data_IF_779279868070
#
_entry.id   IF_779279868070
#
_cell.length_a   1.000
_cell.length_b   1.000
_cell.length_c   1.000
_cell.angle_alpha   90.00
_cell.angle_beta   90.00
_cell.angle_gamma   90.00
#
_symmetry.space_group_name_H-M   'P 1'
#
loop_
_entity.id
_entity.type
_entity.pdbx_description
1 polymer ?
#
# COMPACT_ATOMS: atom_id res chain seq x y z
N UNK A 1 -36.15 20.85 -13.10
CA UNK A 1 -35.37 19.54 -13.40
C UNK A 1 -34.47 19.80 -14.50
N UNK A 2 -33.45 20.56 -14.76
CA UNK A 2 -32.70 20.71 -15.74
C UNK A 2 -32.15 19.94 -16.71
N UNK A 3 -32.21 19.71 -18.00
CA UNK A 3 -31.73 18.70 -19.10
C UNK A 3 -30.33 19.10 -19.20
N UNK A 4 -29.65 17.67 -19.02
CA UNK A 4 -28.10 17.89 -18.95
C UNK A 4 -27.83 17.42 -20.42
N UNK A 5 -27.58 18.58 -21.42
CA UNK A 5 -27.73 18.02 -22.63
C UNK A 5 -26.17 17.94 -23.19
N UNK A 6 -25.99 17.00 -22.66
CA UNK A 6 -24.59 16.20 -22.96
C UNK A 6 -23.56 16.34 -24.23
N UNK A 7 -22.71 17.10 -24.22
CA UNK A 7 -22.56 17.31 -26.20
C UNK A 7 -21.43 15.88 -26.19
N UNK A 8 -21.65 15.60 -27.81
CA UNK A 8 -21.26 14.12 -28.38
C UNK A 8 -19.46 14.29 -28.13
N UNK A 9 -18.82 15.11 -28.12
CA UNK A 9 -17.35 15.53 -27.68
C UNK A 9 -17.86 15.00 -26.00
N UNK A 10 -18.41 15.15 -25.13
CA UNK A 10 -17.78 14.92 -23.66
C UNK A 10 -18.40 13.47 -23.96
N UNK A 11 -19.01 12.74 -24.45
CA UNK A 11 -19.15 11.13 -24.44
C UNK A 11 -17.82 10.72 -25.20
N UNK A 12 -17.65 10.71 -26.33
CA UNK A 12 -16.40 10.35 -26.92
C UNK A 12 -14.79 10.83 -25.75
N UNK A 13 -14.71 11.84 -25.27
CA UNK A 13 -13.85 11.97 -24.07
C UNK A 13 -13.84 10.78 -22.98
N UNK A 14 -15.48 10.34 -22.30
CA UNK A 14 -15.22 9.52 -21.57
C UNK A 14 -15.26 8.23 -21.92
N UNK A 15 -15.18 7.91 -23.52
CA UNK A 15 -15.27 6.42 -23.97
C UNK A 15 -13.24 6.41 -24.06
N UNK A 16 -12.66 7.52 -24.71
CA UNK A 16 -11.16 7.37 -24.65
C UNK A 16 -10.54 7.63 -23.04
N UNK A 17 -11.22 8.06 -21.98
CA UNK A 17 -10.32 7.64 -20.52
C UNK A 17 -11.15 6.21 -20.05
N UNK A 18 -12.48 5.65 -20.72
CA UNK A 18 -12.69 4.56 -20.29
C UNK A 18 -11.82 2.92 -20.99
N UNK A 19 -11.51 3.29 -21.62
CA UNK A 19 -10.58 2.63 -23.01
C UNK A 19 -8.94 2.98 -22.53
N UNK A 20 -8.35 4.10 -21.62
CA UNK A 20 -6.89 3.21 -21.55
C UNK A 20 -7.28 2.94 -19.48
N UNK A 21 -8.22 2.42 -19.00
CA UNK A 21 -8.33 2.17 -18.03
C UNK A 21 -8.56 -0.16 -18.51
N UNK A 22 -8.60 -0.20 -19.73
CA UNK A 22 -9.11 -1.61 -20.12
C UNK A 22 -7.65 -2.45 -20.76
N UNK A 23 -6.20 -1.13 -21.07
CA UNK A 23 -5.12 -2.51 -21.29
C UNK A 23 -4.82 -2.81 -20.11
N UNK A 24 -5.60 -4.37 -19.39
CA UNK A 24 -4.78 -5.27 -19.31
C UNK A 24 -3.76 -5.86 -18.52
N UNK A 25 -3.29 -6.21 -17.96
CA UNK A 25 -2.01 -6.27 -17.56
C UNK A 25 -1.88 -8.02 -18.30
N UNK A 26 -0.79 -7.78 -20.17
CA UNK A 26 -0.49 -8.74 -20.72
C UNK A 26 0.73 -9.70 -19.77
N UNK A 27 0.13 -10.13 -18.13
CA UNK A 27 1.59 -10.47 -17.89
C UNK A 27 1.38 -11.85 -18.53
N UNK A 28 2.46 -12.27 -18.90
CA UNK A 28 3.10 -13.49 -19.44
C UNK A 28 3.34 -14.66 -18.69
N UNK A 29 1.96 -15.95 -18.69
CA UNK A 29 1.70 -16.33 -16.73
C UNK A 29 2.86 -17.44 -17.06
N UNK A 30 3.64 -17.16 -16.47
CA UNK A 30 4.01 -18.88 -15.62
C UNK A 30 2.79 -19.18 -14.80
N UNK A 31 2.20 -20.46 -15.49
CA UNK A 31 1.09 -21.05 -14.55
C UNK A 31 0.87 -20.75 -13.02
N UNK A 32 -0.19 -20.08 -12.95
CA UNK A 32 0.01 -19.23 -11.45
C UNK A 32 -0.92 -20.15 -10.88
N UNK A 33 -0.36 -21.16 -9.84
CA UNK A 33 -0.73 -22.73 -9.06
C UNK A 33 -1.43 -22.24 -8.23
N UNK A 34 -2.31 -21.53 -8.29
CA UNK A 34 -3.25 -20.57 -7.32
C UNK A 34 -4.85 -21.51 -7.93
N UNK A 35 -4.92 -22.33 -9.09
CA UNK A 35 -5.87 -22.93 -9.41
C UNK A 35 -5.46 -24.09 -9.03
N UNK A 36 -5.12 -25.15 -8.45
CA UNK A 36 -4.83 -26.61 -8.05
C UNK A 36 -5.63 -26.80 -6.85
N UNK A 37 -6.10 -27.57 -6.83
CA UNK A 37 -7.00 -28.37 -5.37
C UNK A 37 -6.00 -28.74 -4.69
N UNK A 38 -5.77 -28.45 -3.39
CA UNK A 38 -5.77 -28.93 -2.18
C UNK A 38 -5.09 -30.58 -2.33
N UNK A 39 -3.92 -30.86 -1.93
CA UNK A 39 -4.08 -32.50 -2.62
C UNK A 39 -4.71 -33.23 -0.97
N UNK A 40 -5.57 -34.12 -1.59
CA UNK A 40 -6.37 -34.81 -0.53
C UNK A 40 -5.51 -36.09 -0.14
N UNK A 41 -4.44 -36.44 -0.83
CA UNK A 41 -3.51 -37.41 -0.45
C UNK A 41 -2.48 -37.19 0.76
N UNK A 42 -2.45 -36.36 1.40
CA UNK A 42 -1.12 -35.83 2.06
C UNK A 42 -1.30 -34.67 3.09
N UNK A 43 -0.87 -34.53 4.38
CA UNK A 43 -1.34 -33.73 5.36
C UNK A 43 -0.11 -32.78 5.54
N UNK A 44 -0.04 -31.68 5.47
CA UNK A 44 1.30 -30.42 5.46
C UNK A 44 0.77 -29.64 6.82
N UNK A 45 2.19 -29.84 7.33
CA UNK A 45 2.65 -29.05 8.59
C UNK A 45 3.79 -28.32 8.11
N UNK A 46 3.69 -26.64 8.24
CA UNK A 46 4.87 -25.61 8.12
C UNK A 46 5.58 -25.80 9.42
N UNK A 47 6.75 -26.14 9.25
CA UNK A 47 7.81 -25.47 10.53
C UNK A 47 8.38 -23.98 10.35
N UNK A 48 7.94 -22.82 11.15
CA UNK A 48 7.91 -21.83 10.87
C UNK A 48 9.39 -21.55 9.88
N UNK A 49 8.92 -21.06 8.96
CA UNK A 49 10.24 -20.85 8.52
C UNK A 49 11.14 -19.52 8.74
N UNK A 50 11.74 -19.77 8.27
CA UNK A 50 13.30 -18.29 9.02
C UNK A 50 13.57 -17.97 8.04
N UNK A 51 13.30 -16.25 8.47
CA UNK A 51 14.35 -15.26 7.32
C UNK A 51 14.43 -14.17 8.48
N UNK A 52 15.62 -13.24 7.66
CA UNK A 52 16.07 -11.78 8.15
C UNK A 52 14.20 -11.07 8.19
N UNK A 53 13.92 -10.27 8.82
CA UNK A 53 13.11 -9.08 8.98
C UNK A 53 13.27 -7.93 8.68
N UNK A 54 12.57 -7.01 7.99
CA UNK A 54 12.74 -5.95 7.67
C UNK A 54 12.33 -5.60 9.03
N UNK A 55 12.93 -4.12 9.57
CA UNK A 55 12.66 -3.70 10.71
C UNK A 55 11.55 -3.50 10.81
N UNK A 56 10.59 -4.19 12.20
CA UNK A 56 9.44 -3.79 12.61
C UNK A 56 8.43 -4.51 11.68
N UNK A 57 8.69 -5.15 10.99
CA UNK A 57 7.61 -6.15 9.84
C UNK A 57 7.30 -7.48 9.86
N UNK A 58 6.56 -8.44 9.04
CA UNK A 58 6.78 -9.73 8.69
C UNK A 58 7.64 -10.27 7.60
N UNK A 59 8.11 -9.24 6.60
CA UNK A 59 8.70 -9.10 5.61
C UNK A 59 9.84 -9.68 5.46
N UNK A 60 10.45 -10.36 4.25
CA UNK A 60 11.43 -11.24 4.28
C UNK A 60 12.53 -10.27 3.68
N UNK A 61 13.84 -9.88 4.20
CA UNK A 61 14.36 -8.60 3.73
C UNK A 61 15.52 -9.40 2.78
N UNK A 62 15.94 -8.42 1.82
CA UNK A 62 16.25 -8.64 0.81
C UNK A 62 17.33 -8.61 0.71
N UNK A 63 17.77 -10.29 -0.05
CA UNK A 63 19.04 -10.73 -0.09
C UNK A 63 19.52 -11.44 1.04
N UNK A 64 18.52 -11.90 2.17
CA UNK A 64 18.45 -12.06 3.48
C UNK A 64 18.51 -14.25 3.31
N UNK A 65 18.97 -14.87 3.94
CA UNK A 65 19.06 -16.09 3.75
C UNK A 65 17.47 -16.58 4.30
N UNK A 66 16.64 -17.50 3.78
CA UNK A 66 15.64 -17.83 3.87
C UNK A 66 15.59 -19.48 4.27
N UNK A 67 15.05 -20.10 5.29
CA UNK A 67 15.05 -21.42 5.60
C UNK A 67 13.73 -22.14 5.77
N UNK A 68 12.88 -22.84 5.03
CA UNK A 68 11.68 -23.12 5.28
C UNK A 68 11.82 -24.77 5.65
N UNK A 69 11.24 -25.46 6.66
CA UNK A 69 11.03 -27.19 6.60
C UNK A 69 9.55 -27.34 6.65
N UNK A 70 9.68 -28.20 5.85
CA UNK A 70 7.67 -28.58 5.46
C UNK A 70 7.43 -30.21 6.06
N UNK A 71 6.72 -30.31 6.98
CA UNK A 71 6.14 -32.06 7.13
C UNK A 71 5.63 -32.83 6.25
N UNK A 72 5.48 -33.30 5.74
CA UNK A 72 4.74 -34.16 4.92
C UNK A 72 4.00 -35.15 6.01
N UNK A 73 2.75 -35.60 6.31
CA UNK A 73 2.22 -36.67 6.92
C UNK A 73 1.33 -37.35 6.45
N UNK A 74 0.45 -38.48 6.96
CA UNK A 74 -0.97 -39.27 6.70
C UNK A 74 -0.66 -39.61 4.72
N UNK A 75 0.31 -40.33 4.21
CA UNK A 75 0.40 -40.36 2.83
C UNK A 75 -0.73 -41.52 2.51
N UNK A 76 -1.60 -41.31 1.55
CA UNK A 76 -2.89 -42.03 1.62
C UNK A 76 -2.37 -43.24 0.69
N UNK A 77 -2.81 -44.59 1.44
CA UNK A 77 -3.19 -45.98 1.05
C UNK A 77 -3.35 -46.31 -0.43
N UNK A 78 -4.44 -44.99 -1.04
CA UNK A 78 -5.13 -45.66 -1.79
C UNK A 78 -4.46 -45.70 -3.19
N UNK A 79 -3.66 -44.67 -2.96
CA UNK A 79 -2.46 -44.67 -3.85
C UNK A 79 -1.16 -45.46 -3.63
N UNK A 80 -0.16 -45.85 -5.13
CA UNK A 80 1.04 -46.44 -4.58
C UNK A 80 1.98 -45.68 -4.76
N UNK A 81 1.70 -44.58 -5.37
CA UNK A 81 3.17 -43.70 -6.05
C UNK A 81 2.83 -42.36 -6.35
N UNK A 82 3.34 -41.54 -5.75
CA UNK A 82 3.30 -40.10 -6.55
C UNK A 82 4.32 -39.30 -6.69
N UNK A 83 4.60 -37.85 -7.14
CA UNK A 83 5.78 -37.58 -7.87
C UNK A 83 5.48 -36.32 -7.06
N UNK A 84 6.25 -35.72 -6.22
CA UNK A 84 6.80 -34.27 -5.52
C UNK A 84 7.04 -33.69 -6.34
N UNK A 85 7.16 -32.06 -6.68
CA UNK A 85 7.48 -31.51 -7.84
C UNK A 85 8.21 -29.84 -6.61
N UNK A 86 8.87 -29.81 -6.88
CA UNK A 86 9.45 -28.76 -6.04
C UNK A 86 9.81 -27.21 -6.92
N UNK A 87 9.39 -26.30 -6.51
CA UNK A 87 10.04 -24.99 -7.17
C UNK A 87 9.82 -23.97 -6.14
N UNK A 88 10.74 -23.10 -6.69
CA UNK A 88 11.22 -21.81 -5.60
C UNK A 88 11.37 -20.82 -6.54
N UNK A 89 11.64 -19.48 -6.07
CA UNK A 89 11.77 -18.29 -6.91
C UNK A 89 12.91 -17.85 -6.12
N UNK A 90 13.39 -18.17 -4.67
CA UNK A 90 15.08 -17.98 -3.82
C UNK A 90 15.63 -18.34 -4.88
N UNK A 91 17.08 -17.29 -4.60
CA UNK A 91 18.46 -17.49 -5.58
C UNK A 91 18.96 -18.78 -4.93
N UNK A 92 19.90 -19.36 -6.10
CA UNK A 92 21.11 -20.42 -5.41
C UNK A 92 19.68 -21.46 -4.15
N UNK A 93 18.57 -21.64 -4.91
CA UNK A 93 17.72 -22.72 -3.72
C UNK A 93 17.60 -24.14 -4.22
N UNK A 94 17.38 -24.91 -3.20
CA UNK A 94 17.84 -26.12 -3.13
C UNK A 94 17.48 -26.67 -1.92
N UNK A 95 17.46 -27.95 -1.39
CA UNK A 95 16.83 -28.47 -0.52
C UNK A 95 17.21 -30.13 -0.23
N UNK A 96 16.50 -30.56 1.01
CA UNK A 96 16.53 -32.11 0.83
C UNK A 96 15.46 -32.18 1.28
N UNK A 97 14.65 -33.54 0.97
CA UNK A 97 13.74 -34.51 1.43
C UNK A 97 14.43 -35.53 2.37
N UNK A 98 13.84 -35.91 3.57
CA UNK A 98 14.43 -37.05 4.12
C UNK A 98 12.95 -37.80 4.53
N UNK A 99 13.23 -39.37 4.61
CA UNK A 99 12.01 -40.38 4.38
C UNK A 99 13.00 -41.46 5.41
N UNK A 100 12.24 -41.63 6.54
CA UNK A 100 13.03 -42.59 7.25
C UNK A 100 14.41 -43.41 7.07
N UNK A 101 15.35 -41.79 7.54
CA UNK A 101 16.72 -41.78 7.64
C UNK A 101 16.93 -41.63 6.59
N UNK A 102 16.78 -41.70 5.27
CA UNK A 102 17.20 -41.12 4.34
C UNK A 102 17.51 -40.26 3.73
N UNK A 103 18.12 -39.78 3.13
CA UNK A 103 18.11 -38.07 2.85
C UNK A 103 18.98 -37.94 1.24
N UNK A 104 17.98 -36.99 0.35
CA UNK A 104 17.90 -36.88 -0.93
C UNK A 104 18.26 -35.24 -1.40
N UNK A 105 19.12 -35.36 -1.85
CA UNK A 105 19.06 -33.67 -2.57
C UNK A 105 18.30 -32.85 -3.50
N UNK A 106 17.59 -31.80 -3.57
CA UNK A 106 16.39 -31.67 -3.99
C UNK A 106 17.02 -30.24 -4.68
N UNK A 107 16.85 -30.03 -5.86
CA UNK A 107 17.19 -28.76 -6.37
C UNK A 107 15.44 -27.61 -6.76
N UNK A 108 15.30 -26.69 -6.99
CA UNK A 108 14.42 -26.07 -7.86
C UNK A 108 14.20 -26.54 -9.05
N UNK A 109 12.75 -26.90 -9.40
CA UNK A 109 12.43 -27.57 -10.42
C UNK A 109 12.91 -29.12 -10.75
N UNK A 110 13.22 -29.39 -9.36
CA UNK A 110 13.49 -30.82 -9.09
C UNK A 110 12.12 -31.59 -8.51
N UNK A 111 12.37 -32.81 -9.16
CA UNK A 111 11.46 -34.01 -8.66
C UNK A 111 11.75 -35.05 -7.80
N UNK A 112 10.78 -35.63 -6.57
CA UNK A 112 11.00 -36.64 -5.88
C UNK A 112 10.12 -37.58 -5.97
N UNK A 113 9.73 -39.14 -6.25
CA UNK A 113 8.97 -39.82 -6.46
C UNK A 113 8.62 -40.66 -4.85
N UNK A 114 7.90 -40.39 -4.69
CA UNK A 114 7.17 -40.98 -2.84
C UNK A 114 6.46 -42.38 -3.41
N UNK A 115 6.80 -43.63 -2.83
CA UNK A 115 5.92 -44.67 -2.63
C UNK A 115 5.34 -44.45 -1.32
N UNK A 116 4.03 -44.18 -1.22
CA UNK A 116 3.14 -44.06 -0.32
C UNK A 116 3.11 -44.99 0.81
N UNK A 117 3.19 -46.05 -0.09
CA UNK A 117 2.75 -47.97 0.97
C UNK A 117 4.34 -47.93 2.37
N UNK A 118 5.74 -47.17 0.97
CA UNK A 118 6.64 -47.70 2.36
C UNK A 118 6.88 -46.41 3.15
N UNK A 119 6.14 -45.24 3.26
CA UNK A 119 5.83 -44.14 4.17
C UNK A 119 5.42 -44.74 5.64
N UNK A 120 6.10 -44.61 6.63
CA UNK A 120 6.00 -45.29 7.72
C UNK A 120 5.68 -44.05 8.79
N UNK A 121 6.00 -43.05 8.65
CA UNK A 121 6.09 -41.69 9.62
C UNK A 121 5.68 -40.23 8.99
N UNK A 122 7.12 -40.06 8.68
CA UNK A 122 6.83 -38.78 8.14
C UNK A 122 8.11 -38.48 6.86
N UNK A 123 7.56 -37.35 6.00
CA UNK A 123 8.42 -37.21 5.30
C UNK A 123 8.96 -35.30 5.27
N UNK A 124 10.09 -35.37 5.28
CA UNK A 124 10.39 -34.05 6.13
C UNK A 124 10.99 -33.47 4.36
N UNK A 125 10.83 -31.67 4.10
CA UNK A 125 11.27 -31.63 3.38
C UNK A 125 12.16 -30.21 3.78
N UNK A 126 13.34 -29.87 4.00
CA UNK A 126 13.84 -28.73 4.20
C UNK A 126 14.40 -27.89 3.39
N UNK A 127 14.07 -26.65 3.13
CA UNK A 127 14.40 -25.83 2.03
C UNK A 127 15.45 -24.32 1.79
N UNK A 128 15.90 -24.26 1.39
CA UNK A 128 16.72 -22.84 1.80
C UNK A 128 17.47 -22.28 0.25
N UNK A 129 17.20 -20.91 0.15
CA UNK A 129 18.32 -20.20 -0.63
C UNK A 129 17.88 -18.46 -0.18
N UNK A 130 18.55 -17.95 -1.00
CA UNK A 130 18.58 -16.52 -0.60
C UNK A 130 17.58 -15.99 -0.94
N UNK A 131 16.76 -15.00 -0.71
CA UNK A 131 15.75 -13.53 -0.90
C UNK A 131 15.92 -13.30 -1.75
N UNK A 132 15.51 -13.17 -3.17
CA UNK A 132 15.79 -12.05 -4.36
C UNK A 132 16.03 -10.53 -3.92
N UNK A 133 17.37 -9.96 -4.47
CA UNK A 133 17.53 -8.57 -4.70
C UNK A 133 15.81 -7.73 -4.96
N UNK A 134 15.67 -6.88 -4.64
CA UNK A 134 14.06 -6.29 -4.82
C UNK A 134 14.97 -4.64 -4.96
N UNK A 135 14.05 -4.18 -5.94
CA UNK A 135 13.89 -2.21 -5.88
C UNK A 135 12.58 -2.12 -5.46
N UNK A 136 11.41 -2.80 -5.24
CA UNK A 136 10.32 -2.79 -4.85
C UNK A 136 9.65 -3.55 -4.23
N UNK A 137 8.79 -3.51 -3.23
CA UNK A 137 7.95 -5.32 -2.44
C UNK A 137 7.87 -6.15 -3.88
N UNK A 138 7.64 -7.03 -3.49
CA UNK A 138 7.44 -7.98 -4.35
C UNK A 138 6.78 -9.17 -3.58
N UNK A 139 6.32 -10.14 -3.94
CA UNK A 139 5.69 -11.35 -3.62
C UNK A 139 6.48 -12.10 -4.12
N UNK A 140 7.37 -12.81 -3.71
CA UNK A 140 7.87 -14.34 -4.25
C UNK A 140 7.86 -15.47 -3.94
N UNK A 141 6.99 -16.87 -4.25
CA UNK A 141 7.12 -17.98 -4.04
C UNK A 141 8.50 -18.08 -3.43
N UNK A 142 8.00 -18.66 -2.24
CA UNK A 142 9.90 -19.12 -1.21
C UNK A 142 9.49 -20.78 -1.13
N UNK A 143 8.61 -21.24 -1.43
CA UNK A 143 8.46 -22.58 -1.40
C UNK A 143 7.25 -22.95 -1.98
N UNK A 144 7.18 -23.90 -3.51
CA UNK A 144 5.92 -24.24 -3.81
C UNK A 144 6.32 -26.11 -4.12
N UNK A 145 5.61 -27.00 -3.45
CA UNK A 145 5.32 -28.33 -3.87
C UNK A 145 4.00 -28.60 -4.32
N UNK A 146 4.01 -29.49 -5.36
CA UNK A 146 2.93 -30.17 -6.01
C UNK A 146 3.50 -31.34 -5.94
N UNK A 147 1.79 -32.12 -6.47
CA UNK A 147 2.21 -33.93 -5.96
C UNK A 147 1.45 -34.49 -7.48
N UNK A 148 2.17 -34.98 -8.00
CA UNK A 148 1.19 -35.91 -9.43
C UNK A 148 0.77 -37.13 -9.32
N UNK A 149 -0.28 -37.39 -9.14
CA UNK A 149 -0.79 -39.00 -8.60
C UNK A 149 -1.55 -39.48 -9.77
N UNK A 150 -1.81 -40.50 -10.48
CA UNK A 150 -2.39 -41.34 -11.48
C UNK A 150 -3.60 -40.53 -11.67
N UNK A 151 -4.61 -39.59 -10.71
CA UNK A 151 -5.91 -39.00 -10.61
C UNK A 151 -5.53 -37.83 -11.03
N UNK A 152 -4.45 -37.15 -10.84
CA UNK A 152 -4.14 -35.71 -11.59
C UNK A 152 -3.04 -35.33 -10.40
N UNK A 153 -3.10 -34.03 -11.11
CA UNK A 153 -1.85 -32.85 -9.94
C UNK A 153 -2.55 -32.23 -9.10
N UNK A 154 -1.97 -31.93 -7.81
CA UNK A 154 -2.41 -31.02 -6.89
C UNK A 154 -1.38 -30.81 -6.14
N UNK A 155 -1.64 -29.32 -5.35
CA UNK A 155 -0.90 -28.65 -4.35
C UNK A 155 -1.06 -29.11 -3.57
N UNK A 156 0.49 -29.22 -2.90
CA UNK A 156 0.65 -29.70 -1.32
C UNK A 156 0.86 -28.78 -0.24
N UNK A 157 1.99 -27.65 -0.96
CA UNK A 157 2.19 -26.29 -0.25
C UNK A 157 2.32 -25.32 -1.35
N UNK A 158 2.01 -24.23 -0.98
CA UNK A 158 2.81 -23.00 -1.91
C UNK A 158 2.64 -21.95 -0.77
N UNK A 159 4.17 -21.56 0.08
CA UNK A 159 4.39 -20.66 1.09
C UNK A 159 4.75 -19.62 -0.04
N UNK A 160 4.37 -18.02 -0.07
CA UNK A 160 4.65 -17.06 -0.45
C UNK A 160 5.14 -16.28 0.99
N UNK A 161 6.11 -15.35 0.25
CA UNK A 161 6.52 -14.08 1.27
C UNK A 161 6.90 -13.02 0.20
N UNK A 162 6.51 -11.57 0.38
CA UNK A 162 6.79 -10.59 0.42
C UNK A 162 8.59 -9.76 0.86
N UNK A 163 9.33 -10.01 0.06
CA UNK A 163 10.48 -8.97 -0.55
C UNK A 163 10.64 -7.79 -0.14
N UNK A 164 11.24 -6.94 0.50
CA UNK A 164 11.66 -5.96 1.00
C UNK A 164 13.14 -5.49 1.30
N UNK A 165 13.18 -4.05 1.58
CA UNK A 165 14.43 -3.64 2.19
C UNK A 165 13.61 -2.13 3.17
N UNK A 166 14.70 -1.87 4.04
CA UNK A 166 14.63 -0.58 4.79
C UNK A 166 13.89 0.45 4.15
N UNK A 167 14.75 0.68 3.11
CA UNK A 167 14.52 1.96 2.43
C UNK A 167 13.54 1.96 1.26
N UNK A 168 12.81 0.74 0.69
CA UNK A 168 11.43 0.58 0.22
C UNK A 168 10.34 0.77 1.44
N UNK A 169 10.37 0.35 2.36
CA UNK A 169 9.48 0.32 3.67
C UNK A 169 9.30 1.85 4.26
N UNK A 170 10.65 2.43 4.46
CA UNK A 170 10.55 3.66 4.52
C UNK A 170 9.72 4.56 3.48
N UNK A 171 10.01 4.77 1.86
CA UNK A 171 9.59 4.97 0.81
C UNK A 171 8.17 4.89 0.87
N UNK A 172 7.34 3.79 1.33
CA UNK A 172 5.92 3.48 1.15
C UNK A 172 5.62 3.86 2.40
N UNK A 173 6.20 3.99 3.86
CA UNK A 173 5.55 4.74 4.85
C UNK A 173 5.75 6.23 5.04
N UNK A 174 6.12 6.94 4.18
CA UNK A 174 6.76 8.08 4.10
C UNK A 174 5.54 9.00 3.17
N UNK A 175 5.27 7.75 1.75
CA UNK A 175 4.40 8.14 0.96
C UNK A 175 2.86 8.26 1.68
N UNK A 176 2.62 6.66 2.63
CA UNK A 176 1.20 6.91 3.62
C UNK A 176 1.30 8.12 4.23
N UNK A 177 2.36 9.02 4.79
CA UNK A 177 2.02 9.99 5.91
C UNK A 177 1.87 11.19 4.93
N UNK A 178 2.32 10.94 3.65
CA UNK A 178 2.32 12.23 2.98
C UNK A 178 1.06 12.51 2.29
N UNK A 179 0.24 11.66 2.16
CA UNK A 179 -1.01 11.23 1.87
C UNK A 179 -1.77 11.85 2.77
N UNK A 180 -1.81 11.35 4.39
CA UNK A 180 -2.78 11.61 5.28
C UNK A 180 -2.36 13.44 5.76
N UNK A 181 -1.20 14.01 5.45
CA UNK A 181 -0.96 15.28 5.17
C UNK A 181 -1.53 16.25 4.31
N UNK A 182 -1.77 15.49 3.40
CA UNK A 182 -2.49 16.19 1.99
C UNK A 182 -3.84 16.14 2.63
N UNK A 183 -4.45 15.21 3.19
CA UNK A 183 -6.12 15.32 3.45
C UNK A 183 -5.78 16.15 4.53
N UNK A 184 -5.34 16.27 5.14
CA UNK A 184 -5.55 17.22 6.26
C UNK A 184 -5.49 18.59 5.64
N UNK A 185 -4.31 18.89 4.95
CA UNK A 185 -4.62 20.33 4.44
C UNK A 185 -5.87 20.64 3.16
N UNK A 186 -5.97 19.39 2.73
CA UNK A 186 -7.71 19.59 2.23
C UNK A 186 -8.22 19.78 2.67
N UNK A 187 -8.65 19.32 3.89
CA UNK A 187 -9.52 19.32 5.08
C UNK A 187 -9.81 20.97 5.37
N UNK A 188 -8.33 21.95 5.79
CA UNK A 188 -8.34 22.90 6.35
C UNK A 188 -8.62 23.69 5.44
N UNK A 189 -8.31 23.42 4.13
CA UNK A 189 -8.33 24.56 3.00
C UNK A 189 -10.04 24.44 2.14
N UNK A 190 -10.50 22.95 2.50
CA UNK A 190 -12.51 23.32 2.06
C UNK A 190 -12.67 24.05 3.67
N UNK A 191 -12.83 23.75 4.53
CA UNK A 191 -13.15 24.99 5.56
C UNK A 191 -13.30 26.14 6.09
N UNK A 192 -11.11 26.55 5.44
CA UNK A 192 -11.54 28.04 5.17
C UNK A 192 -12.14 28.71 3.69
N UNK A 193 -12.15 28.07 2.56
CA UNK A 193 -12.96 28.25 1.52
C UNK A 193 -14.47 28.40 1.91
N UNK A 194 -14.82 27.47 2.87
CA UNK A 194 -16.43 27.50 3.12
C UNK A 194 -16.61 28.71 4.13
N UNK A 195 -15.30 29.80 5.04
CA UNK A 195 -15.86 30.54 5.41
C UNK A 195 -15.35 31.83 4.67
N UNK A 196 -15.41 31.67 3.44
CA UNK A 196 -15.07 32.92 2.52
C UNK A 196 -14.17 33.42 2.52
N UNK A 197 -12.82 32.75 3.22
CA UNK A 197 -11.27 33.31 3.46
C UNK A 197 -10.45 32.68 1.91
N UNK A 198 -9.60 34.25 1.43
CA UNK A 198 -9.12 33.55 0.52
C UNK A 198 -7.26 32.17 0.92
N UNK A 199 -7.65 31.26 -0.03
CA UNK A 199 -6.57 30.04 0.13
C UNK A 199 -5.58 29.94 -1.04
N UNK A 200 -5.43 30.64 -1.67
CA UNK A 200 -4.73 30.91 -2.94
C UNK A 200 -3.25 30.07 -2.86
N UNK A 201 -2.28 31.08 -1.39
CA UNK A 201 -1.10 30.44 -1.48
C UNK A 201 -1.02 28.89 -0.79
N UNK A 202 -2.67 28.67 0.02
CA UNK A 202 -2.57 27.34 0.36
C UNK A 202 -2.93 25.91 -0.62
N UNK A 203 -3.87 26.58 -1.25
CA UNK A 203 -3.73 25.66 -3.09
C UNK A 203 -2.45 25.31 -3.41
N UNK A 204 -1.62 26.54 -3.83
CA UNK A 204 -0.13 26.28 -4.54
C UNK A 204 0.41 25.93 -4.22
N UNK A 205 0.76 25.53 -2.44
CA UNK A 205 1.10 24.30 -1.48
C UNK A 205 0.67 23.36 -1.82
N UNK A 206 -0.59 23.04 -1.57
CA UNK A 206 -1.50 21.56 -1.86
C UNK A 206 -1.12 21.32 -3.46
N UNK A 207 -1.33 21.78 -4.26
CA UNK A 207 -0.73 21.50 -5.63
C UNK A 207 0.85 21.17 -5.89
N UNK A 208 1.66 22.13 -5.11
CA UNK A 208 2.71 21.30 -4.97
C UNK A 208 3.01 20.10 -4.34
N UNK A 209 2.36 19.86 -3.52
CA UNK A 209 2.51 18.46 -2.68
C UNK A 209 2.04 17.39 -3.30
N UNK A 210 1.28 17.39 -4.20
CA UNK A 210 0.42 16.49 -5.07
C UNK A 210 1.62 16.04 -6.39
N UNK A 211 2.37 17.18 -6.54
CA UNK A 211 3.41 17.02 -7.55
C UNK A 211 4.25 16.14 -6.79
N UNK A 212 4.51 16.44 -6.30
CA UNK A 212 6.02 15.84 -5.31
C UNK A 212 5.42 14.43 -4.72
N UNK A 213 4.17 14.14 -4.64
CA UNK A 213 3.38 12.96 -4.39
C UNK A 213 3.28 11.75 -5.43
N UNK A 214 3.13 12.50 -6.74
CA UNK A 214 3.22 12.02 -7.98
C UNK A 214 4.17 11.60 -8.70
N UNK A 215 5.46 12.32 -8.18
CA UNK A 215 7.02 11.87 -8.80
C UNK A 215 7.41 10.97 -7.72
N UNK A 216 7.30 10.93 -6.39
CA UNK A 216 7.34 9.63 -5.48
C UNK A 216 6.87 8.24 -5.75
N UNK A 217 5.62 8.33 -6.47
CA UNK A 217 5.12 7.28 -7.14
C UNK A 217 5.88 6.66 -8.20
N UNK A 218 6.05 7.53 -9.33
CA UNK A 218 6.82 7.25 -9.99
C UNK A 218 8.36 6.97 -10.11
N UNK A 219 8.80 7.56 -9.19
CA UNK A 219 10.02 6.58 -8.45
C UNK A 219 10.30 5.79 -8.02
N UNK A 220 9.14 5.19 -7.44
CA UNK A 220 9.11 3.81 -6.89
C UNK A 220 8.72 2.67 -7.66
N UNK A 221 7.92 3.23 -8.91
CA UNK A 221 7.38 1.99 -9.89
C UNK A 221 8.91 2.18 -10.87
N UNK A 222 9.51 3.12 -10.86
CA UNK A 222 11.10 2.82 -11.48
C UNK A 222 12.40 2.10 -10.64
N UNK A 223 11.45 1.48 -9.41
CA UNK A 223 12.18 0.62 -8.82
C UNK A 223 13.64 1.66 -8.18
N UNK A 224 13.20 3.36 -7.65
CA UNK A 224 14.27 3.97 -7.14
C UNK A 224 13.64 4.68 -5.84
N UNK A 225 13.73 3.60 -4.82
CA UNK A 225 13.37 3.86 -3.33
C UNK A 225 13.88 4.80 -2.76
N UNK A 226 14.71 5.23 -3.14
CA UNK A 226 15.31 6.13 -2.49
C UNK A 226 15.02 7.94 -2.70
N UNK A 227 14.93 8.31 -4.16
CA UNK A 227 14.32 9.04 -4.78
C UNK A 227 12.66 9.22 -4.72
N UNK A 228 11.92 8.17 -4.18
CA UNK A 228 10.66 7.94 -3.99
C UNK A 228 10.52 8.76 -2.59
N UNK A 229 11.21 8.03 -1.50
CA UNK A 229 11.44 8.91 -0.03
C UNK A 229 11.83 10.05 -0.11
N UNK A 230 12.40 10.09 -0.46
CA UNK A 230 12.55 12.03 -0.61
C UNK A 230 11.59 12.92 -1.55
N UNK A 231 11.06 12.71 -2.05
CA UNK A 231 9.99 12.99 -3.03
C UNK A 231 8.69 13.16 -2.00
N UNK A 232 8.11 11.98 -1.17
CA UNK A 232 7.61 12.01 -0.54
C UNK A 232 8.17 12.73 0.55
N UNK A 233 9.32 13.17 1.18
CA UNK A 233 8.99 13.77 2.27
C UNK A 233 8.81 15.73 1.70
N UNK A 234 9.10 15.74 0.69
CA UNK A 234 8.51 17.11 0.01
C UNK A 234 7.12 16.83 -0.09
N UNK A 235 6.85 16.10 -0.46
CA UNK A 235 4.96 16.45 -0.24
C UNK A 235 4.46 16.84 0.95
N UNK A 236 5.00 15.68 1.90
CA UNK A 236 4.45 15.90 3.32
C UNK A 236 4.77 17.04 3.78
N UNK A 237 6.15 17.96 3.06
CA UNK A 237 6.63 19.10 4.06
C UNK A 237 5.63 20.50 3.47
N UNK A 238 5.23 19.95 1.94
CA UNK A 238 4.70 20.86 1.48
C UNK A 238 2.86 20.93 1.54
N UNK A 239 2.22 19.95 1.92
CA UNK A 239 1.02 19.50 2.44
C UNK A 239 1.20 20.09 3.83
N UNK A 240 2.00 20.45 4.77
CA UNK A 240 2.10 20.90 6.17
C UNK A 240 1.91 22.43 6.02
N UNK A 241 3.09 22.92 5.31
CA UNK A 241 2.78 24.50 4.70
C UNK A 241 1.40 25.09 4.32
N UNK A 242 0.87 23.94 3.48
CA UNK A 242 -0.34 24.19 2.60
C UNK A 242 -1.63 24.44 3.95
N UNK A 243 -1.63 23.45 5.02
CA UNK A 243 -2.34 23.23 6.07
C UNK A 243 -2.18 24.83 7.03
N UNK A 244 -0.55 24.88 7.37
CA UNK A 244 -0.23 26.28 8.00
C UNK A 244 -0.60 27.77 7.45
N UNK A 245 -0.46 27.75 6.32
CA UNK A 245 -1.35 28.80 5.31
C UNK A 245 -2.58 28.51 5.20
N UNK A 246 -3.45 28.24 5.64
CA UNK A 246 -5.14 27.90 5.37
C UNK A 246 -5.63 27.88 7.04
N UNK A 247 -4.51 27.84 7.77
CA UNK A 247 -5.03 28.22 9.79
C UNK A 247 -4.86 29.54 10.01
N UNK A 248 -3.41 29.93 9.41
CA UNK A 248 -2.84 31.94 9.18
C UNK A 248 -4.22 32.62 8.63
N UNK A 249 -4.37 31.82 7.88
CA UNK A 249 -5.81 32.87 7.16
C UNK A 249 -6.84 33.06 7.53
N UNK A 250 -6.84 31.83 8.55
CA UNK A 250 -8.42 31.68 9.52
C UNK A 250 -7.71 32.60 10.41
N UNK A 251 -7.22 32.67 11.47
CA UNK A 251 -6.49 33.21 12.22
C UNK A 251 -6.94 35.03 12.20
N UNK A 252 -6.22 35.35 11.12
CA UNK A 252 -6.44 36.86 10.90
C UNK A 252 -7.69 37.06 10.69
N UNK A 253 -8.45 36.17 9.78
CA UNK A 253 -10.04 36.80 9.32
C UNK A 253 -10.94 36.85 10.36
N UNK A 254 -10.63 35.87 11.66
CA UNK A 254 -11.50 35.96 13.26
C UNK A 254 -10.87 37.47 13.88
N UNK A 255 -10.03 37.64 13.87
CA UNK A 255 -9.32 38.81 14.48
C UNK A 255 -10.13 40.12 13.73
N UNK A 256 -9.97 40.42 12.47
CA UNK A 256 -9.97 41.35 11.39
C UNK A 256 -12.12 41.38 11.77
N UNK A 257 -12.18 40.46 11.40
CA UNK A 257 -14.08 40.49 11.43
C UNK A 257 -14.39 41.31 13.11
N UNK A 258 -13.63 40.75 14.28
CA UNK A 258 -14.12 41.18 15.39
C UNK A 258 -13.74 42.45 15.92
N UNK A 259 -12.60 43.45 14.89
CA UNK A 259 -12.33 44.64 15.12
C UNK A 259 -13.57 45.39 14.37
N UNK A 260 -13.54 45.08 13.70
CA UNK A 260 -14.91 46.05 12.46
C UNK A 260 -15.99 45.95 13.17
N UNK A 261 -16.56 44.27 13.90
CA UNK A 261 -17.79 44.79 14.79
C UNK A 261 -17.74 45.59 16.02
N UNK A 262 -16.37 46.12 16.27
CA UNK A 262 -16.06 46.55 17.54
C UNK A 262 -16.03 48.01 16.94
N UNK A 263 -15.36 48.66 16.04
CA UNK A 263 -15.50 49.98 15.08
C UNK A 263 -17.07 49.58 15.00
N UNK A 264 -17.99 49.35 14.48
CA UNK A 264 -19.30 49.86 14.21
C UNK A 264 -20.11 49.66 15.39
N UNK A 265 -19.87 49.30 16.53
CA UNK A 265 -20.61 49.04 17.79
C UNK A 265 -20.27 50.76 18.08
N UNK A 266 -18.68 50.66 18.02
CA UNK A 266 -17.98 52.70 18.77
C UNK A 266 -19.17 53.44 17.73
N UNK A 267 -19.28 53.60 16.15
CA UNK A 267 -19.48 54.10 15.75
C UNK A 267 -21.33 54.24 15.71
N UNK A 268 -22.00 53.49 16.08
CA UNK A 268 -23.42 53.71 16.47
C UNK A 268 -23.64 54.30 17.95
N UNK A 269 -22.70 53.71 18.84
CA UNK A 269 -22.80 54.65 20.25
C UNK A 269 -22.33 56.16 20.35
N UNK A 270 -21.63 56.31 19.34
CA UNK A 270 -21.56 57.73 19.11
C UNK A 270 -22.36 58.59 18.54
N UNK A 271 -23.16 57.91 17.70
CA UNK A 271 -24.14 58.26 16.93
C UNK A 271 -25.77 58.75 17.83
N UNK A 272 -25.73 57.67 18.59
CA UNK A 272 -26.78 57.47 19.26
C UNK A 272 -26.62 58.68 20.43
N UNK A 273 -25.08 58.90 20.87
CA UNK A 273 -25.07 59.82 22.09
C UNK A 273 -25.00 61.45 21.56
N UNK A 274 -25.12 61.45 20.00
CA UNK A 274 -25.11 62.65 19.82
C UNK A 274 -26.36 62.88 18.75
N UNK A 275 -27.34 62.00 18.53
CA UNK A 275 -28.99 61.59 18.64
C UNK A 275 -29.52 62.18 19.77
N UNK A 276 -29.14 61.80 21.20
CA UNK A 276 -29.20 61.86 21.91
C UNK A 276 -29.24 63.49 22.65
N UNK A 277 -28.29 63.86 22.48
CA UNK A 277 -27.55 65.42 22.73
C UNK A 277 -28.07 66.12 21.55
N UNK A 278 -28.76 65.76 20.51
CA UNK A 278 -29.27 66.91 19.73
C UNK A 278 -30.84 67.09 19.84
N UNK A 279 -31.71 66.04 20.71
CA UNK A 279 -32.62 65.83 21.52
C UNK A 279 -32.88 66.71 22.34
N UNK A 280 -31.65 66.30 23.49
CA UNK A 280 -31.91 67.71 24.46
C UNK A 280 -32.06 69.13 23.67
N UNK A 281 -31.44 69.00 22.58
CA UNK A 281 -31.18 70.55 22.30
C UNK A 281 -32.42 71.41 22.11
N UNK A 282 -33.13 70.20 21.56
CA UNK A 282 -34.80 70.35 20.66
C UNK A 282 -35.56 70.72 21.71
N UNK A 283 -35.24 70.08 23.26
CA UNK A 283 -35.98 70.48 24.15
C UNK A 283 -35.45 71.29 25.17
N UNK A 284 -35.14 72.38 24.91
CA UNK A 284 -34.94 73.46 25.92
C UNK A 284 -35.32 73.93 26.99
N UNK A 285 -34.31 73.71 27.92
CA UNK A 285 -34.48 74.43 29.50
C UNK A 285 -33.75 75.52 29.30
N UNK A 286 -34.12 76.70 29.57
CA UNK A 286 -33.11 78.00 30.57
C UNK A 286 -32.02 77.47 31.16
#
# INVERSE_FOLDING_TARGET
MKNLKISHRQILILIVVSAFFLVSMSVCGAEESTSLQKSPFVNVEILDPKYDHVYETEMVKNGSEVSIKVVLTNFSREIEKSTLSFYSELEKSGGHISMDGEKEALKSDGSYSVEHKKVEKEVMVSWSGTAPEVRKQETFILLNITQETTEGKYMVVAIKGDVSSEIINDALNARYIAKEEIEKANRTIANATKAGIDVEEAKTNLALANVHLNNSQERYNAGKPGDALEEAKKASASAKVAEEKARATIGFTKYSRNTILVAVVVIAIVAFVFWYKMRERKRGIY
#
